data_IF_117534886075
#
_entry.id   IF_117534886075
#
_cell.length_a   1.000
_cell.length_b   1.000
_cell.length_c   1.000
_cell.angle_alpha   90.00
_cell.angle_beta   90.00
_cell.angle_gamma   90.00
#
_symmetry.space_group_name_H-M   'P 1'
#
loop_
_entity.id
_entity.type
_entity.pdbx_description
1 polymer ?
#
# COMPACT_ATOMS: atom_id res chain seq x y z
N UNK A 1 11.85 25.93 7.48
CA UNK A 1 11.75 26.40 5.99
C UNK A 1 10.32 25.51 5.83
N UNK A 2 8.98 26.35 5.98
CA UNK A 2 7.62 26.11 5.96
C UNK A 2 7.10 25.81 3.95
N UNK A 3 6.90 24.71 4.03
CA UNK A 3 6.28 24.40 3.05
C UNK A 3 4.96 24.93 2.95
N UNK A 4 3.74 25.41 2.30
CA UNK A 4 2.98 26.12 2.34
C UNK A 4 2.14 25.36 1.82
N UNK A 5 0.67 24.95 2.59
CA UNK A 5 -0.50 24.54 1.82
C UNK A 5 -1.44 25.46 0.95
N UNK A 6 -0.71 25.58 -0.35
CA UNK A 6 -1.64 26.46 -1.16
C UNK A 6 -3.30 25.76 -1.50
N UNK A 7 -4.16 25.89 -1.18
CA UNK A 7 -5.53 25.73 -0.82
C UNK A 7 -6.25 25.89 -2.09
N UNK A 8 -5.46 25.18 -3.14
CA UNK A 8 -6.87 24.81 -4.19
C UNK A 8 -6.29 23.35 -4.82
N UNK A 9 -7.68 22.16 -4.74
CA UNK A 9 -7.47 20.75 -4.99
C UNK A 9 -6.99 20.54 -6.12
N UNK A 10 -5.86 20.97 -6.66
CA UNK A 10 -5.35 20.25 -7.93
C UNK A 10 -4.41 19.57 -7.20
N UNK A 11 -4.72 17.89 -7.26
CA UNK A 11 -4.13 16.68 -7.08
C UNK A 11 -2.69 16.79 -8.08
N UNK A 12 -1.98 17.32 -7.80
CA UNK A 12 -0.55 16.98 -8.89
C UNK A 12 -0.32 15.22 -8.98
N UNK A 13 0.06 15.18 -10.46
CA UNK A 13 0.16 14.21 -10.31
C UNK A 13 1.65 13.54 -9.89
N UNK A 14 1.68 12.56 -9.16
CA UNK A 14 3.14 11.98 -8.53
C UNK A 14 3.62 11.77 -9.57
N UNK A 15 5.53 12.69 -8.82
CA UNK A 15 6.20 12.98 -9.86
C UNK A 15 7.02 11.01 -10.01
N UNK A 16 8.16 11.44 -11.17
CA UNK A 16 8.81 10.08 -10.66
C UNK A 16 9.84 10.03 -9.75
N UNK A 17 10.03 10.55 -9.21
CA UNK A 17 11.05 10.47 -7.78
C UNK A 17 10.43 9.97 -6.64
N UNK A 18 8.80 10.62 -6.69
CA UNK A 18 8.04 10.64 -5.54
C UNK A 18 7.84 8.60 -5.70
N UNK A 19 7.45 8.27 -7.10
CA UNK A 19 7.09 7.00 -7.21
C UNK A 19 8.19 5.66 -6.97
N UNK A 20 9.25 6.39 -7.40
CA UNK A 20 10.61 5.65 -7.24
C UNK A 20 10.61 5.58 -5.88
N UNK A 21 10.72 6.43 -5.25
CA UNK A 21 10.45 6.58 -3.37
C UNK A 21 9.76 6.09 -3.09
N UNK A 22 8.16 5.45 -3.35
CA UNK A 22 6.89 4.62 -2.73
C UNK A 22 7.40 3.28 -3.30
N UNK A 23 7.83 2.74 -4.79
CA UNK A 23 7.87 1.53 -4.89
C UNK A 23 9.36 0.92 -3.97
N UNK A 24 10.23 1.52 -4.01
CA UNK A 24 11.47 0.94 -2.79
C UNK A 24 10.71 0.91 -1.01
N UNK A 25 10.23 2.08 -0.70
CA UNK A 25 9.23 1.82 0.19
C UNK A 25 8.00 0.15 0.51
N UNK A 26 7.87 0.17 -0.22
CA UNK A 26 6.47 -0.80 -0.18
C UNK A 26 7.45 -2.40 -0.82
N UNK A 27 8.52 -2.21 -1.54
CA UNK A 27 8.99 -3.45 -1.62
C UNK A 27 9.94 -3.99 -0.11
N UNK A 28 10.64 -2.72 0.16
CA UNK A 28 11.13 -3.03 1.58
C UNK A 28 9.98 -3.16 2.68
N UNK A 29 8.98 -2.57 3.12
CA UNK A 29 7.93 -2.95 3.79
C UNK A 29 7.48 -4.59 3.35
N UNK A 30 6.94 -5.25 2.50
CA UNK A 30 6.88 -6.30 1.93
C UNK A 30 7.92 -7.44 2.46
N UNK A 31 9.31 -7.23 1.93
CA UNK A 31 10.87 -7.85 2.15
C UNK A 31 10.57 -7.99 3.97
N UNK A 32 10.45 -7.04 4.58
CA UNK A 32 10.55 -7.07 5.85
C UNK A 32 9.46 -8.15 6.69
N UNK A 33 8.45 -7.87 6.11
CA UNK A 33 7.34 -9.08 6.67
C UNK A 33 7.53 -10.91 6.12
N UNK A 34 8.27 -10.36 4.97
CA UNK A 34 8.58 -12.40 4.42
C UNK A 34 9.95 -12.93 5.25
N UNK A 35 11.05 -11.41 6.18
CA UNK A 35 11.60 -11.82 6.39
C UNK A 35 11.71 -12.82 7.99
N UNK A 36 10.18 -12.26 8.84
CA UNK A 36 9.71 -12.82 9.14
C UNK A 36 8.65 -13.60 9.50
N UNK A 37 8.95 -14.38 8.57
CA UNK A 37 8.39 -15.79 7.63
C UNK A 37 6.78 -14.99 7.74
N UNK A 38 6.29 -14.01 7.63
CA UNK A 38 4.93 -13.43 7.34
C UNK A 38 5.12 -13.36 5.81
N UNK A 39 3.90 -14.28 5.10
CA UNK A 39 3.36 -13.61 3.68
C UNK A 39 2.10 -13.08 3.63
N UNK A 40 2.53 -11.41 3.46
CA UNK A 40 0.86 -10.32 3.34
C UNK A 40 -0.01 -11.35 2.21
N UNK A 41 -0.90 -10.60 2.77
CA UNK A 41 -2.60 -11.25 1.41
C UNK A 41 -1.65 -10.14 0.49
N UNK A 42 -2.25 -11.11 -1.12
CA UNK A 42 -1.81 -10.90 -2.24
C UNK A 42 -2.34 -9.70 -2.86
N UNK A 43 -3.82 -9.67 -2.22
CA UNK A 43 -4.62 -8.56 -2.87
C UNK A 43 -4.09 -7.31 -2.08
N UNK A 44 -3.85 -7.66 -0.71
CA UNK A 44 -3.15 -6.01 -0.76
C UNK A 44 -1.76 -6.00 -1.21
N UNK A 45 -0.82 -6.86 -1.44
CA UNK A 45 0.49 -6.26 -2.28
C UNK A 45 0.40 -5.83 -3.53
N UNK A 46 -0.78 -6.63 -4.17
CA UNK A 46 -1.05 -5.69 -5.72
C UNK A 46 -1.40 -4.24 -5.45
N UNK A 47 -2.35 -3.65 -4.29
CA UNK A 47 -2.82 -2.52 -3.98
C UNK A 47 -1.74 -1.61 -3.49
N UNK A 48 -0.96 -1.98 -2.56
CA UNK A 48 0.41 -1.21 -1.98
C UNK A 48 1.13 -1.33 -3.44
N UNK A 49 1.37 -1.49 -4.70
CA UNK A 49 1.67 -1.26 -6.23
C UNK A 49 1.37 -0.48 -6.52
N UNK A 50 -0.39 -0.42 -6.46
CA UNK A 50 -1.32 0.68 -6.88
C UNK A 50 -0.89 2.10 -6.40
N UNK A 51 -0.54 2.02 -5.00
CA UNK A 51 -0.54 3.01 -4.45
C UNK A 51 0.95 3.72 -4.77
N UNK A 52 2.15 2.79 -5.03
CA UNK A 52 3.28 3.09 -5.31
C UNK A 52 3.39 3.35 -6.74
N UNK A 53 2.40 3.16 -7.80
CA UNK A 53 2.20 4.03 -8.46
C UNK A 53 1.21 5.34 -9.12
N UNK A 54 0.89 5.89 -7.20
CA UNK A 54 -0.25 6.98 -7.32
C UNK A 54 -1.48 6.68 -7.95
N UNK A 55 -1.85 5.24 -8.07
CA UNK A 55 -3.13 5.04 -8.73
C UNK A 55 -4.15 4.57 -7.77
N UNK A 56 -3.79 4.39 -6.13
CA UNK A 56 -4.55 4.51 -5.23
C UNK A 56 -3.93 4.72 -3.77
N UNK A 57 -4.65 5.30 -2.95
CA UNK A 57 -4.96 5.90 -1.47
C UNK A 57 -4.29 4.59 -0.71
N UNK A 58 -3.75 4.67 0.48
CA UNK A 58 -3.76 4.23 1.38
C UNK A 58 -4.56 3.89 2.38
N UNK A 59 -5.74 4.67 2.53
CA UNK A 59 -6.81 4.64 3.12
C UNK A 59 -7.66 4.00 2.64
N UNK A 60 -7.81 4.21 1.04
CA UNK A 60 -8.89 2.64 0.55
C UNK A 60 -8.57 1.37 0.69
N UNK A 61 -7.23 1.00 0.70
CA UNK A 61 -6.32 -0.40 0.82
C UNK A 61 -6.58 -0.62 2.34
N UNK A 62 -7.03 0.60 3.27
CA UNK A 62 -7.38 -0.48 4.50
C UNK A 62 -8.43 -0.29 5.16
N UNK A 63 -9.63 0.50 4.17
CA UNK A 63 -10.92 0.44 4.27
C UNK A 63 -11.64 -1.22 3.76
N UNK A 64 -11.09 -1.56 2.57
CA UNK A 64 -10.44 -2.44 1.63
C UNK A 64 -10.81 -3.74 2.38
N UNK A 65 -9.41 -3.83 2.95
CA UNK A 65 -8.72 -4.81 4.14
C UNK A 65 -9.79 -5.31 5.09
N UNK A 66 -10.45 -4.20 5.94
CA UNK A 66 -11.13 -4.22 6.71
C UNK A 66 -12.34 -4.99 6.22
N UNK A 67 -13.35 -4.14 5.13
CA UNK A 67 -14.37 -5.00 4.47
C UNK A 67 -13.96 -6.58 4.58
N UNK A 68 -12.89 -6.80 3.81
CA UNK A 68 -12.30 -8.59 3.45
C UNK A 68 -12.42 -9.40 5.09
N UNK A 69 -11.77 -8.08 5.78
CA UNK A 69 -12.06 -8.88 7.30
C UNK A 69 -13.15 -9.42 7.93
N UNK A 70 -14.13 -8.07 8.01
CA UNK A 70 -14.81 -8.22 8.33
C UNK A 70 -16.26 -9.10 7.53
N UNK A 71 -15.90 -9.11 6.50
CA UNK A 71 -16.63 -10.45 5.22
C UNK A 71 -16.41 -11.53 5.68
N UNK A 72 -15.28 -12.23 6.35
CA UNK A 72 -14.51 -13.71 6.33
C UNK A 72 -13.93 -13.86 4.76
N UNK A 73 -13.37 -12.71 4.01
CA UNK A 73 -13.15 -12.97 2.60
C UNK A 73 -11.38 -12.83 2.73
N UNK A 74 -11.06 -12.43 4.41
CA UNK A 74 -9.22 -12.32 3.95
C UNK A 74 -8.58 -13.93 3.60
N UNK A 75 -8.08 -14.23 2.88
CA UNK A 75 -7.39 -15.49 2.95
C UNK A 75 -6.20 -16.03 3.82
N UNK A 76 -6.04 -17.20 4.39
CA UNK A 76 -5.22 -17.12 5.12
C UNK A 76 -3.88 -17.54 4.42
N UNK A 77 -2.99 -16.75 4.79
CA UNK A 77 -1.50 -16.82 4.07
C UNK A 77 -0.94 -18.31 4.21
N UNK A 78 -0.59 -18.69 3.40
CA UNK A 78 -0.18 -20.26 3.11
C UNK A 78 1.24 -20.54 4.21
N UNK A 79 0.29 -20.39 5.96
CA UNK A 79 0.63 -21.14 6.72
C UNK A 79 0.53 -22.65 6.60
N UNK A 80 1.16 -23.74 6.45
CA UNK A 80 1.22 -25.03 6.06
C UNK A 80 0.77 -25.01 7.82
N UNK A 81 -0.68 -26.37 7.68
CA UNK A 81 -0.53 -26.74 9.52
C UNK A 81 0.48 -27.29 10.23
#
# INVERSE_FOLDING_TARGET
MGQKQDGHGMVLPMTDAERATHRLTVDNAIASQRLEGLEPDAEVIEQLRDYAEGRREIGDIVEELHKRIVGGRLQPGAGKP
#
